data_IF_456111982858
#
_entry.id   IF_456111982858
#
_cell.length_a   1.000
_cell.length_b   1.000
_cell.length_c   1.000
_cell.angle_alpha   90.00
_cell.angle_beta   90.00
_cell.angle_gamma   90.00
#
_symmetry.space_group_name_H-M   'P 1'
#
loop_
_entity.id
_entity.type
_entity.pdbx_description
1 polymer ?
#
# COMPACT_ATOMS: atom_id res chain seq x y z
N UNK A 1 7.99 -7.94 19.92
CA UNK A 1 7.54 -6.73 20.41
C UNK A 1 6.56 -5.26 19.91
N UNK A 2 5.45 -5.31 19.88
CA UNK A 2 5.38 -4.11 18.69
C UNK A 2 5.41 -3.21 19.61
N UNK A 3 5.73 -2.34 18.91
CA UNK A 3 6.61 -0.52 19.75
C UNK A 3 4.58 0.09 20.74
N UNK A 4 5.00 0.24 21.59
CA UNK A 4 4.05 0.81 22.73
C UNK A 4 3.31 2.22 22.13
N UNK A 5 4.47 2.70 21.00
CA UNK A 5 3.54 3.85 20.78
C UNK A 5 3.08 3.72 19.21
N UNK A 6 3.00 2.74 18.18
CA UNK A 6 2.06 1.98 17.55
C UNK A 6 0.89 1.48 18.35
N UNK A 7 1.12 0.72 19.01
CA UNK A 7 -0.72 0.16 19.93
C UNK A 7 -1.09 0.90 20.78
N UNK A 8 -0.42 2.53 21.04
CA UNK A 8 -1.36 3.58 21.53
C UNK A 8 -2.02 4.43 20.52
N UNK A 9 -1.31 4.60 19.34
CA UNK A 9 -1.84 5.18 17.89
C UNK A 9 -2.98 4.60 17.89
N UNK A 10 -2.88 2.86 17.13
CA UNK A 10 -4.01 2.20 16.99
C UNK A 10 -5.13 1.96 17.69
N UNK A 11 -4.51 2.22 18.92
CA UNK A 11 -6.04 2.27 20.51
C UNK A 11 -6.44 3.54 20.37
N UNK A 12 -5.86 4.60 19.91
CA UNK A 12 -6.49 6.17 19.90
C UNK A 12 -7.60 6.05 18.44
N UNK A 13 -7.21 5.45 17.31
CA UNK A 13 -8.38 5.41 16.39
C UNK A 13 -9.40 4.19 16.48
N UNK A 14 -9.86 3.41 17.88
CA UNK A 14 -10.45 2.42 18.09
C UNK A 14 -10.36 1.63 17.76
N UNK A 15 -8.98 1.45 17.48
CA UNK A 15 -8.46 -0.07 16.87
C UNK A 15 -8.27 -1.04 18.16
N UNK A 16 -9.74 -1.76 18.37
CA UNK A 16 -9.50 -2.49 19.66
C UNK A 16 -9.55 -4.33 19.43
N UNK A 17 -7.94 -4.67 19.76
CA UNK A 17 -7.40 -6.32 19.07
C UNK A 17 -8.85 -7.42 19.95
N UNK A 18 -9.80 -6.63 21.19
CA UNK A 18 -10.76 -7.70 21.17
C UNK A 18 -12.04 -7.56 20.44
N UNK A 19 -12.33 -8.97 19.79
CA UNK A 19 -13.28 -9.28 18.05
C UNK A 19 -14.68 -8.65 18.97
N UNK A 20 -14.87 -9.07 20.31
CA UNK A 20 -15.92 -8.88 21.00
C UNK A 20 -16.69 -7.14 20.65
N UNK A 21 -15.49 -6.73 21.34
CA UNK A 21 -15.55 -5.43 21.72
C UNK A 21 -15.47 -4.34 19.96
N UNK A 22 -14.42 -4.92 19.53
CA UNK A 22 -15.02 -4.61 17.51
C UNK A 22 -16.06 -4.62 17.06
N UNK A 23 -16.86 -5.56 17.41
CA UNK A 23 -18.19 -5.61 16.94
C UNK A 23 -19.60 -5.07 17.59
N UNK A 24 -19.06 -5.31 18.93
CA UNK A 24 -20.12 -4.03 19.41
C UNK A 24 -19.76 -2.29 18.93
N UNK A 25 -18.52 -2.10 19.07
CA UNK A 25 -18.29 -1.02 18.52
C UNK A 25 -19.46 -0.68 16.78
N UNK A 26 -19.14 -1.72 15.80
CA UNK A 26 -19.44 -1.74 14.17
C UNK A 26 -20.83 -1.99 15.16
N UNK A 27 -21.60 -2.41 15.94
CA UNK A 27 -22.99 -2.25 15.99
C UNK A 27 -23.40 -0.97 16.64
N UNK A 28 -22.72 -0.41 17.36
CA UNK A 28 -23.00 0.88 17.91
C UNK A 28 -22.88 2.08 16.33
N UNK A 29 -21.89 2.18 15.85
CA UNK A 29 -21.86 2.84 14.68
C UNK A 29 -23.10 2.32 14.04
N UNK A 30 -23.44 1.44 13.40
CA UNK A 30 -24.59 1.27 12.59
C UNK A 30 -25.95 1.34 13.15
N UNK A 31 -26.12 1.09 14.46
CA UNK A 31 -27.61 2.22 15.24
C UNK A 31 -27.57 3.38 15.12
N UNK A 32 -26.60 4.17 15.29
CA UNK A 32 -26.43 5.18 15.45
C UNK A 32 -26.29 6.48 13.93
N UNK A 33 -26.55 5.63 12.86
CA UNK A 33 -26.23 6.48 11.33
C UNK A 33 -25.10 6.70 11.11
N UNK A 34 -24.09 6.68 11.87
CA UNK A 34 -22.98 7.60 11.68
C UNK A 34 -21.71 6.58 10.84
N UNK A 35 -21.20 7.26 9.96
CA UNK A 35 -20.37 6.56 9.09
C UNK A 35 -19.54 6.00 9.54
N UNK A 36 -18.92 4.77 8.87
CA UNK A 36 -17.57 3.64 10.05
C UNK A 36 -16.78 4.85 10.04
N UNK A 37 -15.67 4.06 10.75
CA UNK A 37 -14.31 4.75 10.96
C UNK A 37 -13.78 4.98 9.81
N UNK A 38 -13.07 5.60 9.22
CA UNK A 38 -12.16 5.85 7.78
C UNK A 38 -11.43 4.47 7.39
N UNK A 39 -11.53 3.87 6.50
CA UNK A 39 -11.28 2.89 6.05
C UNK A 39 -10.04 2.68 5.22
N UNK A 40 -9.82 1.47 4.00
CA UNK A 40 -9.29 2.09 2.94
C UNK A 40 -7.43 1.51 2.84
N UNK A 41 -6.95 0.67 1.86
CA UNK A 41 -5.82 -0.01 1.40
C UNK A 41 -4.57 0.76 2.76
N UNK A 42 -4.05 2.06 2.80
CA UNK A 42 -3.21 2.09 3.76
C UNK A 42 -3.68 2.13 5.50
N UNK A 43 -4.43 1.95 5.89
CA UNK A 43 -5.04 1.93 7.47
C UNK A 43 -5.57 0.14 7.07
N UNK A 44 -5.73 -0.48 6.57
CA UNK A 44 -6.08 -1.54 6.72
C UNK A 44 -4.83 -2.40 6.03
N UNK A 45 -4.06 -2.48 5.34
CA UNK A 45 -3.13 -2.96 4.55
C UNK A 45 -1.26 -2.70 5.28
N UNK A 46 -1.04 -1.67 4.66
CA UNK A 46 -0.21 -1.12 4.86
C UNK A 46 0.13 -0.46 5.93
N UNK A 47 -0.78 -0.20 7.34
CA UNK A 47 -0.35 -0.16 8.85
C UNK A 47 -0.11 -1.38 9.34
N UNK A 48 -0.81 -2.49 9.25
CA UNK A 48 -0.27 -3.78 9.97
C UNK A 48 0.41 -4.35 9.48
N UNK A 49 1.09 -4.05 7.64
CA UNK A 49 2.74 -4.58 7.52
C UNK A 49 3.50 -3.73 8.11
N UNK A 50 3.20 -2.46 8.23
CA UNK A 50 4.51 -1.33 8.68
C UNK A 50 4.73 -1.97 10.31
N UNK A 51 3.64 -2.25 10.87
CA UNK A 51 3.47 -2.45 12.64
C UNK A 51 4.63 -3.26 12.57
N UNK A 52 4.43 -4.61 12.36
CA UNK A 52 4.96 -5.97 12.05
C UNK A 52 6.23 -5.92 11.37
N UNK A 53 6.62 -5.42 9.97
CA UNK A 53 7.81 -5.67 9.13
C UNK A 53 8.71 -4.19 8.69
N UNK A 54 7.70 -3.15 8.96
CA UNK A 54 8.66 -1.91 9.13
C UNK A 54 9.83 -1.64 9.85
N UNK A 55 10.51 -0.45 9.98
CA UNK A 55 11.51 -0.10 10.41
C UNK A 55 10.84 1.25 11.30
N UNK A 56 11.41 1.26 12.52
CA UNK A 56 10.62 2.15 13.34
C UNK A 56 10.77 3.92 12.73
N UNK A 57 11.37 4.33 11.52
CA UNK A 57 11.71 5.42 11.19
C UNK A 57 10.01 5.42 9.87
N UNK A 58 10.09 3.97 9.26
CA UNK A 58 8.93 3.92 8.42
C UNK A 58 7.13 4.08 9.17
N UNK A 59 7.79 3.29 10.35
CA UNK A 59 6.38 3.38 11.61
C UNK A 59 6.25 4.97 11.63
N UNK A 60 7.24 5.81 12.38
CA UNK A 60 7.11 7.14 12.55
C UNK A 60 6.56 8.02 11.76
N UNK A 61 7.20 7.94 10.59
CA UNK A 61 6.59 8.52 8.81
C UNK A 61 5.02 8.89 8.79
N UNK A 62 5.03 7.46 8.81
CA UNK A 62 3.86 6.51 7.52
C UNK A 62 2.88 6.66 8.39
N UNK A 63 2.64 5.91 9.39
CA UNK A 63 1.53 5.18 10.54
C UNK A 63 0.72 6.17 10.67
N UNK A 64 0.92 7.39 11.55
CA UNK A 64 0.27 8.28 11.85
C UNK A 64 -0.37 9.40 11.26
N UNK A 65 0.50 9.98 9.85
CA UNK A 65 -0.59 10.68 8.74
C UNK A 65 -1.51 9.42 7.98
N UNK A 66 -1.46 8.74 7.74
CA UNK A 66 -2.04 7.39 7.20
C UNK A 66 -3.37 7.42 7.81
N UNK A 67 -3.27 7.20 9.12
CA UNK A 67 -4.39 7.21 9.85
C UNK A 67 -5.40 8.58 10.28
N UNK A 68 -4.87 9.46 10.03
CA UNK A 68 -5.31 10.65 9.98
C UNK A 68 -5.91 11.30 8.01
N UNK A 69 -5.65 10.24 7.15
CA UNK A 69 -6.11 10.19 6.26
C UNK A 69 -5.35 11.30 5.33
N UNK A 70 -4.28 11.96 6.04
CA UNK A 70 -3.11 12.96 5.20
C UNK A 70 -1.97 12.43 4.49
N UNK A 71 -2.29 11.26 4.12
CA UNK A 71 -2.08 10.00 3.13
C UNK A 71 -2.58 9.05 3.04
N UNK A 72 -3.12 8.90 1.73
CA UNK A 72 -3.98 8.42 1.24
C UNK A 72 -2.92 7.27 0.02
N UNK A 73 -3.23 5.94 0.18
CA UNK A 73 -2.22 4.60 -0.33
C UNK A 73 -2.83 3.86 -1.48
N UNK A 74 -1.98 3.53 -2.38
CA UNK A 74 -2.75 2.63 -3.35
C UNK A 74 -1.98 1.20 -3.78
N UNK A 75 -2.41 0.47 -4.06
CA UNK A 75 -1.36 -0.59 -3.82
C UNK A 75 -1.15 -1.46 -5.81
N UNK A 76 -0.02 -1.65 -5.51
CA UNK A 76 1.01 -1.92 -6.70
C UNK A 76 0.98 -3.38 -6.54
N UNK A 77 -0.20 -4.13 -6.93
CA UNK A 77 0.07 -5.69 -6.66
C UNK A 77 0.40 -6.51 -8.05
N UNK A 78 -0.96 -6.58 -8.67
CA UNK A 78 -1.36 -7.03 -10.08
C UNK A 78 -0.47 -6.49 -10.96
N UNK A 79 -0.60 -7.05 -12.13
CA UNK A 79 -0.03 -6.89 -13.25
C UNK A 79 -0.89 -7.79 -14.39
N UNK A 80 -0.73 -7.59 -15.86
CA UNK A 80 -1.53 -7.67 -16.50
C UNK A 80 -1.62 -9.52 -16.86
N UNK A 81 -0.53 -9.73 -17.02
CA UNK A 81 0.08 -11.33 -16.11
C UNK A 81 -0.05 -12.22 -15.22
N UNK A 82 0.24 -11.14 -14.09
CA UNK A 82 0.13 -11.71 -12.85
C UNK A 82 -0.64 -11.54 -11.84
N UNK A 83 -2.39 -12.03 -11.43
CA UNK A 83 -3.24 -11.77 -10.72
C UNK A 83 -2.97 -12.85 -9.44
N UNK A 84 -4.11 -14.08 -9.51
CA UNK A 84 -3.66 -15.07 -8.83
C UNK A 84 -2.46 -15.58 -8.59
N UNK A 85 -1.89 -16.08 -9.95
CA UNK A 85 -0.06 -16.44 -9.51
C UNK A 85 0.40 -14.85 -9.69
N UNK A 86 0.59 -13.63 -8.35
CA UNK A 86 1.36 -13.41 -7.89
C UNK A 86 2.73 -13.32 -8.05
N UNK A 87 3.21 -14.34 -7.89
CA UNK A 87 4.36 -14.58 -7.79
C UNK A 87 4.78 -14.68 -9.16
N UNK A 88 4.37 -14.56 -10.07
CA UNK A 88 5.49 -14.00 -11.42
C UNK A 88 5.07 -13.00 -12.13
N UNK A 89 4.97 -12.11 -11.23
CA UNK A 89 5.19 -10.20 -11.52
C UNK A 89 6.48 -10.41 -11.80
N UNK A 90 6.33 -9.37 -12.75
CA UNK A 90 7.42 -8.79 -13.96
C UNK A 90 7.89 -7.32 -13.52
N UNK A 91 7.49 -6.42 -12.95
CA UNK A 91 7.72 -5.46 -12.33
C UNK A 91 9.14 -5.31 -11.62
N UNK A 92 10.06 -4.59 -11.87
CA UNK A 92 11.28 -5.11 -11.33
C UNK A 92 11.88 -3.69 -11.11
N UNK A 93 13.15 -3.86 -9.74
CA UNK A 93 13.50 -2.63 -8.70
C UNK A 93 15.08 -3.17 -9.17
N UNK A 94 15.69 -2.05 -9.49
CA UNK A 94 17.13 -2.15 -9.39
C UNK A 94 18.01 -1.39 -8.91
N UNK A 95 18.81 -1.79 -7.53
CA UNK A 95 19.37 -1.09 -6.77
C UNK A 95 20.47 -0.52 -7.76
N UNK A 96 20.70 1.02 -7.73
CA UNK A 96 21.71 1.62 -8.73
C UNK A 96 21.97 2.77 -7.67
N UNK A 97 23.45 3.27 -7.17
CA UNK A 97 23.70 4.09 -7.04
C UNK A 97 23.25 4.48 -5.13
N UNK A 98 22.26 3.76 -4.45
CA UNK A 98 21.49 3.70 -3.31
C UNK A 98 19.88 3.99 -3.47
N UNK A 99 19.69 3.66 -4.88
CA UNK A 99 18.62 4.29 -4.86
C UNK A 99 17.72 3.07 -6.26
N UNK A 100 16.53 3.09 -5.89
CA UNK A 100 15.77 1.84 -6.71
C UNK A 100 14.82 2.36 -7.95
N UNK A 101 15.72 1.22 -9.06
CA UNK A 101 15.01 2.12 -10.00
C UNK A 101 14.05 1.24 -10.57
N UNK A 102 12.61 1.24 -11.10
CA UNK A 102 11.72 0.57 -11.08
C UNK A 102 11.06 0.60 -12.45
N UNK A 103 11.15 -0.12 -13.26
CA UNK A 103 10.26 -0.35 -14.41
C UNK A 103 9.22 -1.63 -14.45
N UNK A 104 8.29 -1.36 -14.94
CA UNK A 104 7.00 -2.32 -15.33
C UNK A 104 5.95 -1.78 -15.02
N UNK A 105 4.95 -2.63 -14.89
CA UNK A 105 3.22 -1.60 -14.88
C UNK A 105 2.88 -2.97 -14.18
N UNK A 106 1.59 -2.03 -13.61
CA UNK A 106 0.61 -2.45 -12.28
C UNK A 106 -0.84 -2.29 -13.04
N UNK A 107 -1.89 -3.13 -12.77
CA UNK A 107 -3.34 -3.20 -12.88
C UNK A 107 -4.13 -3.50 -12.21
N UNK A 108 -5.44 -2.91 -12.17
CA UNK A 108 -6.59 -2.81 -11.16
C UNK A 108 -5.82 -2.43 -9.36
N UNK A 109 -5.09 -0.69 -9.82
CA UNK A 109 -4.90 -0.27 -8.86
C UNK A 109 -5.93 0.82 -8.70
N UNK A 110 -6.70 0.57 -6.95
CA UNK A 110 -7.60 1.48 -7.16
C UNK A 110 -6.88 2.55 -6.39
N UNK A 111 -7.96 3.69 -6.75
CA UNK A 111 -7.88 4.91 -6.55
C UNK A 111 -6.35 5.76 -6.78
N UNK A 112 -5.41 4.86 -7.44
CA UNK A 112 -4.04 5.38 -8.07
C UNK A 112 -3.61 7.09 -8.38
N UNK A 113 -5.26 7.83 -8.51
CA UNK A 113 -5.20 9.03 -9.32
C UNK A 113 -5.31 9.63 -8.49
N UNK A 114 -5.96 9.32 -6.78
CA UNK A 114 -5.73 10.31 -5.75
C UNK A 114 -4.89 10.20 -5.02
N UNK A 115 -3.92 8.73 -4.86
CA UNK A 115 -3.03 8.42 -4.04
C UNK A 115 -1.55 9.22 -3.90
N UNK A 116 -1.10 9.48 -2.87
CA UNK A 116 0.10 10.48 -2.32
C UNK A 116 1.06 9.08 -2.58
N UNK A 117 1.02 8.07 -2.17
CA UNK A 117 1.61 6.82 -1.86
C UNK A 117 1.06 5.28 -2.28
N UNK A 118 2.51 5.08 -3.00
CA UNK A 118 2.04 3.18 -3.26
C UNK A 118 2.54 2.21 -2.59
N UNK A 119 2.41 1.55 -1.67
CA UNK A 119 3.16 0.03 -1.55
C UNK A 119 2.82 -0.91 -2.93
N UNK A 120 3.84 -1.25 -2.96
CA UNK A 120 4.23 -2.32 -4.45
C UNK A 120 5.21 -3.21 -4.47
N UNK A 121 4.53 -3.94 -4.96
CA UNK A 121 5.42 -5.21 -5.35
C UNK A 121 6.06 -5.25 -6.60
N UNK A 122 7.73 -5.78 -6.35
CA UNK A 122 8.47 -5.69 -7.32
C UNK A 122 9.39 -6.58 -7.23
N UNK A 123 10.21 -7.60 -8.38
CA UNK A 123 11.01 -8.07 -8.46
C UNK A 123 12.26 -7.69 -8.46
N UNK A 124 13.40 -7.63 -7.58
CA UNK A 124 14.65 -7.06 -6.69
C UNK A 124 15.49 -8.55 -7.19
N UNK A 125 14.86 -9.79 -7.22
CA UNK A 125 16.13 -10.70 -7.13
C UNK A 125 15.49 -11.68 -8.27
N UNK A 126 15.80 -11.37 -9.28
CA UNK A 126 15.20 -12.33 -10.57
C UNK A 126 15.70 -13.43 -10.60
N UNK A 127 16.71 -14.18 -10.44
CA UNK A 127 17.23 -15.57 -9.92
C UNK A 127 16.70 -15.96 -8.65
N UNK A 128 16.05 -15.14 -7.64
CA UNK A 128 15.60 -15.91 -6.69
C UNK A 128 14.26 -17.26 -6.81
N UNK A 129 14.32 -17.58 -6.14
CA UNK A 129 12.65 -18.51 -6.09
C UNK A 129 11.39 -17.68 -6.23
N UNK A 130 10.66 -18.06 -6.38
CA UNK A 130 9.52 -17.02 -6.81
C UNK A 130 9.09 -15.91 -6.00
N UNK A 131 8.91 -16.61 -4.31
CA UNK A 131 8.36 -15.49 -3.46
C UNK A 131 10.01 -14.77 -2.99
N UNK A 132 11.09 -15.48 -2.92
CA UNK A 132 11.96 -14.73 -2.48
C UNK A 132 12.53 -13.77 -3.14
N UNK A 133 12.72 -13.22 -4.42
CA UNK A 133 13.01 -12.74 -5.15
C UNK A 133 11.79 -10.81 -4.97
N UNK A 134 10.56 -10.90 -4.39
CA UNK A 134 9.97 -10.14 -4.62
C UNK A 134 10.39 -8.75 -3.10
N UNK A 135 10.55 -7.40 -3.24
CA UNK A 135 10.60 -6.61 -2.50
C UNK A 135 9.41 -5.62 -2.76
N UNK A 136 8.70 -5.32 -1.34
CA UNK A 136 8.10 -4.12 -1.11
C UNK A 136 8.46 -2.73 -0.78
N UNK A 137 8.48 -2.00 -1.78
CA UNK A 137 8.69 -0.91 -1.79
C UNK A 137 6.92 0.24 -1.69
N UNK A 138 7.64 1.26 -0.85
CA UNK A 138 6.79 2.73 -0.80
C UNK A 138 7.41 4.23 -1.93
N UNK A 139 6.64 3.89 -2.60
CA UNK A 139 6.58 4.82 -3.82
C UNK A 139 5.80 5.74 -3.91
N UNK A 140 6.46 7.15 -3.77
CA UNK A 140 5.39 8.53 -4.01
C UNK A 140 5.41 8.68 -5.16
N UNK A 141 3.99 8.52 -5.22
CA UNK A 141 3.10 8.41 -6.75
C UNK A 141 3.05 9.94 -7.47
N UNK A 142 3.97 10.98 -7.26
CA UNK A 142 4.47 12.20 -7.84
C UNK A 142 5.65 11.94 -8.11
N UNK A 143 6.06 10.57 -8.24
CA UNK A 143 7.89 10.57 -8.64
C UNK A 143 7.61 10.54 -10.24
N UNK A 144 8.66 11.35 -11.02
CA UNK A 144 8.64 11.20 -12.28
C UNK A 144 9.13 10.21 -12.65
N UNK A 145 8.07 9.34 -14.21
CA UNK A 145 7.87 8.02 -14.76
C UNK A 145 6.77 7.15 -14.73
N UNK A 146 5.96 7.88 -13.58
CA UNK A 146 5.07 7.06 -13.04
C UNK A 146 3.94 7.28 -13.83
N UNK A 147 3.13 6.88 -14.73
CA UNK A 147 1.87 7.55 -15.59
C UNK A 147 0.86 6.41 -15.23
N UNK A 148 -0.26 7.46 -14.91
CA UNK A 148 -1.82 6.73 -14.69
C UNK A 148 -2.64 6.80 -15.32
N UNK A 149 -2.87 5.59 -15.97
CA UNK A 149 -4.44 5.45 -16.59
C UNK A 149 -5.38 4.91 -15.61
N UNK A 150 -6.75 5.68 -16.31
CA UNK A 150 -8.23 5.55 -15.58
C UNK A 150 -8.24 3.87 -16.47
N UNK A 151 -9.01 2.86 -15.69
CA UNK A 151 -9.55 1.59 -16.30
C UNK A 151 -11.29 1.82 -16.36
N UNK A 152 -12.09 2.40 -17.57
CA UNK A 152 -13.55 2.87 -17.39
C UNK A 152 -13.70 1.16 -17.47
N UNK A 153 -14.73 0.75 -16.27
CA UNK A 153 -15.51 -0.11 -16.40
C UNK A 153 -17.18 -0.53 -17.20
N UNK A 154 -17.56 -1.41 -17.17
CA UNK A 154 -18.80 -1.40 -17.51
C UNK A 154 -20.02 -0.65 -16.75
N UNK A 155 -19.59 -0.17 -16.06
CA UNK A 155 -21.00 0.49 -15.38
C UNK A 155 -20.41 2.46 -15.31
N UNK A 156 -19.39 3.03 -16.40
CA UNK A 156 -18.80 3.45 -16.84
C UNK A 156 -18.25 4.60 -15.45
N UNK A 157 -17.73 3.58 -14.64
CA UNK A 157 -16.82 4.25 -13.48
C UNK A 157 -15.15 3.83 -13.84
N UNK A 158 -14.24 4.56 -13.30
CA UNK A 158 -13.20 4.74 -13.19
C UNK A 158 -12.36 4.35 -12.42
N UNK A 159 -12.77 3.04 -11.01
CA UNK A 159 -12.39 3.34 -9.89
C UNK A 159 -10.71 2.41 -10.01
N UNK A 160 -10.66 2.09 -11.32
CA UNK A 160 -9.56 0.84 -11.53
C UNK A 160 -8.53 1.97 -12.24
N UNK A 161 -7.20 1.63 -12.10
CA UNK A 161 -6.28 2.53 -13.04
C UNK A 161 -5.15 1.26 -13.28
N UNK A 162 -4.43 1.70 -14.29
CA UNK A 162 -3.03 0.85 -14.83
C UNK A 162 -2.11 1.88 -14.58
N UNK A 163 -0.89 1.65 -14.05
CA UNK A 163 0.05 2.86 -13.35
C UNK A 163 1.48 1.74 -13.98
N UNK A 164 2.01 2.46 -14.67
CA UNK A 164 3.53 2.51 -16.01
C UNK A 164 4.30 3.39 -15.08
N UNK A 165 5.68 2.03 -14.93
CA UNK A 165 6.50 2.80 -14.35
C UNK A 165 7.96 2.82 -15.24
N UNK A 166 8.61 4.09 -15.39
CA UNK A 166 9.49 4.15 -16.72
C UNK A 166 10.63 4.72 -15.91
N UNK A 167 11.61 4.08 -15.55
CA UNK A 167 12.78 4.81 -14.44
C UNK A 167 12.54 5.45 -13.95
N UNK A 168 11.89 4.96 -13.11
CA UNK A 168 10.77 5.47 -11.29
C UNK A 168 12.71 4.94 -10.34
N UNK A 169 12.52 5.70 -9.97
CA UNK A 169 13.53 6.00 -8.74
C UNK A 169 13.41 6.89 -8.07
N UNK A 170 13.45 6.38 -6.64
CA UNK A 170 13.39 5.76 -5.17
C UNK A 170 14.79 5.60 -4.33
N UNK A 171 14.48 6.54 -3.01
CA UNK A 171 15.31 6.43 -2.54
C UNK A 171 15.55 4.87 -1.69
N UNK A 172 16.81 4.05 -1.79
CA UNK A 172 17.35 2.38 -1.15
C UNK A 172 16.15 2.43 0.29
N UNK A 173 16.25 3.34 1.12
CA UNK A 173 15.28 3.25 2.63
C UNK A 173 14.07 3.00 2.08
N UNK A 174 13.08 3.42 1.08
CA UNK A 174 11.77 3.17 0.67
C UNK A 174 11.53 1.76 0.54
N UNK A 175 12.40 0.42 0.91
CA UNK A 175 12.15 -0.74 0.89
C UNK A 175 11.60 -1.17 2.65
#
# INVERSE_FOLDING_TARGET
TISSAASDVYKRQGGESDIIKSRIIAEEFAKSKIPPPMGGQGIDMLVPTLLELGTEEQKQKYIKPTLHGEIIWCQGYSEPNAGSDLASLQTKGELIDGNWVIHGQKIWTSTAQYSQMMFCLVRTEPDASKHAGISYLLIPMDTPGIEIRPLVDMTLNAGFNEVFFTDVTIPENNI
#
